data_IF_537652258706
#
_entry.id   IF_537652258706
#
_cell.length_a   1.000
_cell.length_b   1.000
_cell.length_c   1.000
_cell.angle_alpha   90.00
_cell.angle_beta   90.00
_cell.angle_gamma   90.00
#
_symmetry.space_group_name_H-M   'P 1'
#
loop_
_entity.id
_entity.type
_entity.pdbx_description
1 polymer ?
#
# COMPACT_ATOMS: atom_id res chain seq x y z
N UNK A 1 -14.56 -5.51 -31.57
CA UNK A 1 -15.04 -5.27 -30.82
C UNK A 1 -14.61 -4.57 -29.36
N UNK A 2 -14.25 -3.23 -29.32
CA UNK A 2 -13.94 -2.26 -28.26
C UNK A 2 -14.65 -1.98 -27.12
N UNK A 3 -13.72 -1.55 -26.29
CA UNK A 3 -14.32 -1.30 -25.19
C UNK A 3 -13.89 0.34 -24.66
N UNK A 4 -14.04 0.79 -25.08
CA UNK A 4 -14.18 2.25 -25.43
C UNK A 4 -13.90 3.09 -23.49
N UNK A 5 -12.48 3.10 -23.35
CA UNK A 5 -11.92 3.66 -22.18
C UNK A 5 -12.02 5.43 -22.57
N UNK A 6 -12.64 5.69 -22.13
CA UNK A 6 -13.34 7.50 -21.95
C UNK A 6 -12.75 8.24 -21.72
N UNK A 7 -12.18 9.12 -21.93
CA UNK A 7 -11.29 9.72 -21.23
C UNK A 7 -11.90 10.63 -19.71
N UNK A 8 -11.90 10.07 -18.47
CA UNK A 8 -12.18 10.52 -17.33
C UNK A 8 -11.14 11.07 -16.61
N UNK A 9 -10.45 12.16 -16.75
CA UNK A 9 -9.51 13.23 -15.79
C UNK A 9 -10.10 12.98 -14.22
N UNK A 10 -9.61 12.18 -13.75
CA UNK A 10 -10.02 12.36 -12.09
C UNK A 10 -8.35 13.14 -11.61
N UNK A 11 -9.07 13.92 -11.02
CA UNK A 11 -7.85 14.82 -10.06
C UNK A 11 -8.09 14.81 -8.54
N UNK A 12 -7.47 15.29 -7.51
CA UNK A 12 -6.69 14.39 -6.24
C UNK A 12 -7.83 13.94 -5.70
N UNK A 13 -7.72 12.84 -5.11
CA UNK A 13 -8.94 12.66 -3.98
C UNK A 13 -9.47 11.12 -4.51
N UNK A 14 -9.01 9.89 -4.88
CA UNK A 14 -9.25 8.62 -5.36
C UNK A 14 -10.19 8.26 -4.57
N UNK A 15 -11.57 7.87 -4.43
CA UNK A 15 -12.75 7.29 -3.93
C UNK A 15 -13.03 5.96 -4.11
N UNK A 16 -12.60 5.31 -3.53
CA UNK A 16 -12.56 3.26 -4.08
C UNK A 16 -13.65 2.94 -3.61
N UNK A 17 -14.57 2.79 -4.61
CA UNK A 17 -15.71 1.75 -3.78
C UNK A 17 -15.31 0.55 -3.10
N UNK A 18 -15.21 0.06 -2.00
CA UNK A 18 -15.13 -1.53 -1.45
C UNK A 18 -16.41 -2.18 -1.62
N UNK A 19 -15.74 -3.27 -1.67
CA UNK A 19 -17.02 -4.61 -1.54
C UNK A 19 -18.31 -4.43 -0.73
N UNK A 20 -18.14 -3.62 0.09
CA UNK A 20 -19.26 -3.33 1.21
C UNK A 20 -19.84 -1.74 0.78
N UNK A 21 -19.83 -1.44 0.02
CA UNK A 21 -20.56 0.11 -0.29
C UNK A 21 -20.07 1.06 0.36
N UNK A 22 -19.16 1.33 1.29
CA UNK A 22 -18.31 2.35 1.89
C UNK A 22 -17.39 2.94 0.59
N UNK A 23 -17.54 4.30 0.81
CA UNK A 23 -15.92 5.30 -0.38
C UNK A 23 -14.68 4.71 0.90
N UNK A 24 -14.01 4.08 0.39
CA UNK A 24 -12.57 4.20 0.86
C UNK A 24 -11.77 5.54 0.35
N UNK A 25 -11.32 6.42 0.73
CA UNK A 25 -10.35 7.43 0.60
C UNK A 25 -9.12 7.05 1.10
N UNK A 26 -8.02 6.88 0.07
CA UNK A 26 -7.21 6.83 0.48
C UNK A 26 -5.82 7.91 1.97
N UNK A 27 -6.75 9.01 1.87
CA UNK A 27 -6.13 9.96 2.82
C UNK A 27 -6.75 9.68 3.68
N UNK A 28 -7.80 9.92 4.35
CA UNK A 28 -8.72 9.11 5.23
C UNK A 28 -8.39 7.61 6.14
N UNK A 29 -8.32 6.73 5.22
CA UNK A 29 -8.34 5.68 5.40
C UNK A 29 -7.51 4.69 5.33
N UNK A 30 -6.65 4.79 4.00
CA UNK A 30 -5.34 4.27 4.21
C UNK A 30 -3.76 4.56 4.88
N UNK A 31 -3.46 6.23 4.33
CA UNK A 31 -2.57 7.18 4.62
C UNK A 31 -2.33 7.25 6.42
N UNK A 32 -2.86 6.67 7.31
CA UNK A 32 -2.86 6.53 8.39
C UNK A 32 -1.72 5.02 8.79
N UNK A 33 -2.49 4.31 8.04
CA UNK A 33 -2.35 3.17 8.66
C UNK A 33 -0.55 2.61 7.41
N UNK A 34 -0.57 3.35 6.54
CA UNK A 34 0.99 3.35 6.08
C UNK A 34 1.81 4.17 6.91
N UNK A 35 1.58 5.12 7.54
CA UNK A 35 2.21 6.19 8.45
C UNK A 35 2.33 5.39 9.62
N UNK A 36 1.73 4.89 10.40
CA UNK A 36 1.67 4.34 11.66
C UNK A 36 2.54 2.99 11.62
N UNK A 37 2.37 2.39 10.33
CA UNK A 37 3.08 1.10 10.51
C UNK A 37 4.23 0.49 9.49
N UNK A 38 4.36 1.63 8.63
CA UNK A 38 5.28 0.75 7.77
C UNK A 38 5.88 1.97 7.71
N UNK A 39 5.97 3.29 7.16
CA UNK A 39 6.64 4.74 6.98
C UNK A 39 8.15 4.69 7.78
N UNK A 40 8.11 4.03 9.19
CA UNK A 40 9.45 4.46 9.80
C UNK A 40 10.74 3.07 9.01
N UNK A 41 10.31 2.40 8.80
CA UNK A 41 11.56 1.29 7.87
C UNK A 41 11.26 1.47 6.28
N UNK A 42 10.29 2.32 5.53
CA UNK A 42 9.71 2.03 4.04
C UNK A 42 9.79 3.35 3.73
N UNK A 43 10.14 4.73 4.70
CA UNK A 43 9.86 5.77 3.98
C UNK A 43 11.62 6.57 4.04
N UNK A 44 11.23 7.73 4.10
CA UNK A 44 12.15 9.23 3.61
C UNK A 44 13.93 8.74 4.33
N UNK A 45 13.85 8.28 5.56
CA UNK A 45 14.80 8.27 6.00
C UNK A 45 15.70 7.18 5.59
N UNK A 46 16.74 7.37 4.82
CA UNK A 46 17.62 6.60 4.41
C UNK A 46 18.32 5.80 5.55
N UNK A 47 18.59 5.74 6.68
CA UNK A 47 19.18 4.92 7.35
C UNK A 47 18.56 4.12 8.28
N UNK A 48 17.46 3.94 8.15
CA UNK A 48 16.61 3.08 8.68
C UNK A 48 15.78 2.34 7.52
N UNK A 49 16.18 3.06 5.88
CA UNK A 49 15.01 1.95 5.04
C UNK A 49 15.65 1.04 4.49
N UNK A 50 14.44 0.12 4.68
CA UNK A 50 14.45 -1.66 4.45
C UNK A 50 14.62 -1.97 2.94
N UNK A 51 15.24 -2.24 2.34
CA UNK A 51 14.75 -3.29 0.65
C UNK A 51 14.67 -1.88 -0.50
N UNK A 52 15.24 -0.65 0.26
CA UNK A 52 15.12 0.30 -0.87
C UNK A 52 14.22 1.24 -1.24
N UNK A 53 12.88 0.60 -0.58
CA UNK A 53 11.39 0.83 -0.35
C UNK A 53 10.92 2.31 -0.31
N UNK A 54 10.19 3.37 -0.45
CA UNK A 54 9.49 3.86 -0.59
C UNK A 54 8.10 4.25 -0.51
N UNK A 55 7.15 3.39 0.54
CA UNK A 55 5.76 3.49 0.82
C UNK A 55 5.17 5.08 0.80
N UNK A 56 5.72 6.02 1.05
CA UNK A 56 5.30 7.45 0.96
C UNK A 56 5.41 8.16 -0.38
N UNK A 57 6.29 7.34 -1.51
CA UNK A 57 5.95 8.23 -2.49
C UNK A 57 5.29 6.97 -3.46
N UNK A 58 4.21 7.48 -4.15
CA UNK A 58 3.65 6.60 -5.21
C UNK A 58 4.24 5.94 -6.18
N UNK A 59 5.27 6.77 -6.97
CA UNK A 59 5.91 6.05 -7.85
C UNK A 59 7.17 5.17 -7.64
N UNK A 60 7.21 4.84 -6.40
CA UNK A 60 8.02 4.12 -5.68
C UNK A 60 7.69 2.18 -5.27
N UNK A 61 5.91 2.80 -4.48
CA UNK A 61 5.32 1.93 -4.02
C UNK A 61 4.65 1.26 -4.95
N UNK A 62 4.40 2.35 -6.19
CA UNK A 62 3.70 1.07 -7.18
C UNK A 62 5.05 0.81 -8.73
N UNK A 63 4.33 -0.16 -9.60
CA UNK A 63 4.94 -0.54 -10.55
C UNK A 63 6.07 -1.46 -10.46
N UNK A 64 7.18 -1.48 -11.35
CA UNK A 64 8.19 -2.41 -12.17
C UNK A 64 8.94 -3.08 -10.23
N UNK A 65 9.31 -1.91 -9.47
CA UNK A 65 10.00 -2.30 -8.45
C UNK A 65 9.56 -1.71 -7.50
N UNK A 66 7.70 -1.50 -7.36
CA UNK A 66 7.18 -1.57 -6.25
C UNK A 66 6.29 -2.74 -5.54
N UNK A 67 5.84 -2.77 -4.81
CA UNK A 67 5.22 -3.93 -4.02
C UNK A 67 3.66 -3.92 -4.32
N UNK A 68 2.60 -2.87 -5.03
CA UNK A 68 1.32 -2.77 -5.03
C UNK A 68 1.35 -2.67 -6.91
N UNK A 69 0.24 -4.05 -7.24
CA UNK A 69 0.02 -4.16 -7.96
C UNK A 69 -1.85 -3.21 -7.81
N UNK A 70 -1.83 -2.24 -9.24
CA UNK A 70 -3.14 -1.51 -8.96
C UNK A 70 -4.47 -2.21 -9.39
N UNK A 71 -5.28 -2.77 -9.29
CA UNK A 71 -6.33 -3.60 -9.31
C UNK A 71 -5.78 -4.92 -9.11
N UNK A 72 -5.24 -5.49 -8.42
CA UNK A 72 -4.74 -7.03 -8.19
C UNK A 72 -4.35 -6.97 -7.02
N UNK A 73 -5.08 -6.78 -6.01
CA UNK A 73 -4.68 -7.28 -4.51
C UNK A 73 -3.59 -8.35 -4.21
N UNK A 74 -4.25 -9.28 -4.68
CA UNK A 74 -3.65 -11.18 -4.41
C UNK A 74 -1.89 -10.94 -5.18
N UNK A 75 -2.19 -9.94 -6.05
CA UNK A 75 -0.48 -10.26 -6.65
C UNK A 75 0.38 -9.18 -6.15
N UNK A 76 -0.49 -8.05 -5.39
CA UNK A 76 0.44 -7.10 -4.62
C UNK A 76 1.46 -8.00 -3.38
N UNK A 77 2.85 -7.51 -3.53
CA UNK A 77 3.54 -8.32 -2.31
C UNK A 77 3.23 -7.45 -1.26
N UNK A 78 2.88 -5.98 -0.72
CA UNK A 78 2.30 -5.36 -0.03
C UNK A 78 1.60 -6.60 0.65
N UNK A 79 0.62 -7.16 0.19
CA UNK A 79 -0.79 -7.84 0.53
C UNK A 79 -0.15 -9.23 1.06
N UNK A 80 0.93 -10.29 0.50
CA UNK A 80 1.76 -11.14 1.01
C UNK A 80 2.47 -10.81 2.03
N UNK A 81 3.11 -9.86 1.94
CA UNK A 81 3.95 -9.72 3.66
C UNK A 81 3.10 -9.18 4.71
N UNK A 82 1.41 -8.68 4.66
CA UNK A 82 0.56 -8.75 6.27
C UNK A 82 -0.07 -9.63 6.39
N UNK A 83 -0.36 -10.44 5.44
CA UNK A 83 -1.37 -11.83 5.59
C UNK A 83 -0.60 -12.63 5.50
N UNK A 84 0.91 -12.69 5.40
CA UNK A 84 2.04 -14.44 5.88
C UNK A 84 1.82 -14.85 7.38
N UNK A 85 1.82 -16.06 7.53
CA UNK A 85 2.05 -16.65 8.75
C UNK A 85 3.43 -16.68 9.03
N UNK A 86 4.53 -16.92 7.89
CA UNK A 86 5.88 -16.78 7.89
C UNK A 86 6.78 -15.09 9.07
N UNK A 87 6.93 -15.61 10.11
CA UNK A 87 7.28 -13.98 10.67
C UNK A 87 8.60 -13.44 10.24
N UNK A 88 9.32 -14.25 9.49
CA UNK A 88 10.30 -13.69 8.90
C UNK A 88 10.40 -12.53 7.81
N UNK A 89 9.15 -13.38 6.95
CA UNK A 89 8.48 -12.22 5.74
C UNK A 89 7.53 -11.17 6.82
N UNK A 90 6.74 -11.54 7.65
CA UNK A 90 5.53 -10.48 7.87
C UNK A 90 5.99 -9.10 8.21
N UNK A 91 5.14 -8.32 7.47
CA UNK A 91 5.46 -6.81 8.14
C UNK A 91 3.92 -6.48 8.56
N UNK A 92 4.01 -5.30 9.61
CA UNK A 92 5.20 -5.35 10.16
C UNK A 92 6.27 -6.24 10.84
N UNK A 93 7.13 -5.89 11.21
CA UNK A 93 8.29 -7.53 11.65
C UNK A 93 7.86 -7.06 13.15
N UNK A 94 7.79 -8.12 13.81
CA UNK A 94 7.43 -8.72 15.49
C UNK A 94 7.91 -7.44 16.09
N UNK A 95 9.25 -7.57 16.23
CA UNK A 95 10.38 -6.18 17.10
C UNK A 95 10.06 -4.65 17.12
N UNK A 96 9.28 -4.67 15.62
CA UNK A 96 8.56 -3.18 15.82
C UNK A 96 7.71 -3.02 16.65
N UNK A 97 7.40 -3.65 17.30
CA UNK A 97 6.16 -3.69 17.99
C UNK A 97 4.64 -3.15 17.67
N UNK A 98 4.68 -2.77 15.92
CA UNK A 98 3.39 -2.52 15.36
C UNK A 98 3.07 -3.63 14.89
N UNK A 99 1.35 -3.50 14.89
CA UNK A 99 -0.02 -4.31 14.86
C UNK A 99 -1.06 -3.43 13.70
N UNK A 100 -1.50 -4.77 13.00
CA UNK A 100 -1.95 -4.26 11.85
C UNK A 100 -3.59 -4.22 12.42
N UNK A 101 -4.55 -3.44 12.65
CA UNK A 101 -5.92 -3.96 13.09
C UNK A 101 -6.97 -4.32 12.23
N UNK A 102 -7.34 -5.14 12.34
CA UNK A 102 -9.01 -5.53 11.70
C UNK A 102 -9.70 -4.43 11.50
#
# INVERSE_FOLDING_TARGET
MAREFALGVAVPGQIVQAAGGSQIDFTRDIRPILSNNCVKCHGPDEKSRKGGLRLDILNDALGGKGVIVPGDSPSSELIKRITTSDPADRMPPPESGKELKP
#
